data_IF_608085317034
#
_entry.id   IF_608085317034
#
_cell.length_a   1.000
_cell.length_b   1.000
_cell.length_c   1.000
_cell.angle_alpha   90.00
_cell.angle_beta   90.00
_cell.angle_gamma   90.00
#
_symmetry.space_group_name_H-M   'P 1'
#
loop_
_entity.id
_entity.type
_entity.pdbx_description
1 polymer ?
#
# COMPACT_ATOMS: atom_id res chain seq x y z
N UNK A 1 -11.31 -7.31 -19.49
CA UNK A 1 -10.32 -6.78 -18.70
C UNK A 1 -11.82 -7.78 -17.18
N UNK A 2 -12.70 -7.41 -16.79
CA UNK A 2 -13.01 -8.01 -15.59
C UNK A 2 -13.27 -9.60 -16.20
N UNK A 3 -13.64 -10.27 -17.48
CA UNK A 3 -13.55 -11.81 -17.67
C UNK A 3 -11.89 -11.81 -17.47
N UNK A 4 -11.18 -11.31 -18.09
CA UNK A 4 -9.79 -11.97 -17.79
C UNK A 4 -9.00 -11.62 -16.56
N UNK A 5 -9.26 -11.11 -15.36
CA UNK A 5 -9.45 -10.55 -13.42
C UNK A 5 -10.00 -11.95 -12.95
N UNK A 6 -10.47 -12.45 -13.47
CA UNK A 6 -11.92 -13.45 -12.77
C UNK A 6 -12.92 -12.73 -11.95
N UNK A 7 -13.06 -11.67 -12.67
CA UNK A 7 -13.96 -10.59 -11.87
C UNK A 7 -13.71 -9.75 -10.98
N UNK A 8 -11.92 -10.00 -10.73
CA UNK A 8 -11.63 -9.16 -9.64
C UNK A 8 -11.18 -7.48 -9.80
N UNK A 9 -11.88 -7.03 -8.96
CA UNK A 9 -11.58 -5.31 -9.25
C UNK A 9 -10.31 -4.79 -9.03
N UNK A 10 -9.91 -3.95 -10.25
CA UNK A 10 -8.63 -3.51 -9.75
C UNK A 10 -8.80 -2.27 -9.22
N UNK A 11 -9.77 -1.73 -8.63
CA UNK A 11 -9.96 -0.37 -7.63
C UNK A 11 -10.31 -1.10 -6.54
N UNK A 12 -10.35 -1.20 -5.01
CA UNK A 12 -11.27 -1.28 -4.12
C UNK A 12 -11.10 -0.09 -3.02
N UNK A 13 -12.30 0.28 -3.22
CA UNK A 13 -12.28 2.13 -2.38
C UNK A 13 -12.21 1.22 -0.93
N UNK A 14 -11.62 2.32 -0.10
CA UNK A 14 -11.05 2.42 1.25
C UNK A 14 -11.54 3.34 1.69
N UNK A 15 -12.19 3.79 3.02
CA UNK A 15 -12.52 5.27 3.51
C UNK A 15 -11.70 5.75 4.02
N UNK A 16 -10.39 5.83 3.49
CA UNK A 16 -8.93 6.72 2.82
C UNK A 16 -8.74 6.62 1.93
N UNK A 17 -8.83 7.91 0.99
CA UNK A 17 -8.04 8.17 -0.63
C UNK A 17 -6.67 6.96 -0.39
N UNK A 18 -5.68 7.45 0.68
CA UNK A 18 -4.67 6.67 0.79
C UNK A 18 -4.53 5.16 0.58
N UNK A 19 -5.01 4.99 1.63
CA UNK A 19 -5.36 3.48 1.56
C UNK A 19 -6.63 2.93 0.42
N UNK A 20 -6.93 3.70 -0.43
CA UNK A 20 -7.70 3.19 -1.67
C UNK A 20 -6.66 3.11 -2.93
N UNK A 21 -5.66 3.90 -2.97
CA UNK A 21 -4.37 4.02 -3.85
C UNK A 21 -3.59 3.31 -3.51
N UNK A 22 -3.30 2.71 -2.25
CA UNK A 22 -2.73 1.65 -2.18
C UNK A 22 -3.03 0.08 -2.71
N UNK A 23 -4.42 -0.10 -2.49
CA UNK A 23 -5.33 -1.18 -2.82
C UNK A 23 -5.46 -0.98 -4.31
N UNK A 24 -5.77 0.16 -4.94
CA UNK A 24 -5.52 -0.29 -6.72
C UNK A 24 -4.13 -0.64 -7.16
N UNK A 25 -3.05 -0.34 -6.50
CA UNK A 25 -1.48 -0.62 -6.78
C UNK A 25 -1.20 -2.20 -6.46
N UNK A 26 -1.84 -2.55 -5.22
CA UNK A 26 -1.90 -4.03 -5.07
C UNK A 26 -2.64 -4.96 -5.86
N UNK A 27 -4.06 -4.33 -6.39
CA UNK A 27 -4.67 -5.33 -7.21
C UNK A 27 -4.11 -5.43 -8.56
N UNK A 28 -2.95 -4.49 -9.17
CA UNK A 28 -2.53 -4.21 -9.93
C UNK A 28 -1.56 -5.08 -10.47
N UNK A 29 -1.24 -5.15 -9.07
CA UNK A 29 0.13 -5.86 -8.96
C UNK A 29 0.13 -7.48 -9.45
N UNK A 30 -1.26 -7.85 -8.50
CA UNK A 30 -1.65 -8.83 -8.14
C UNK A 30 -2.26 -9.55 -9.01
N UNK A 31 -3.03 -8.66 -10.24
CA UNK A 31 -3.37 -8.75 -11.97
C UNK A 31 -2.32 -8.87 -12.77
N UNK A 32 -1.17 -8.61 -12.76
CA UNK A 32 -0.33 -8.43 -13.48
C UNK A 32 0.24 -9.30 -14.77
N UNK A 33 0.01 -10.69 -14.28
CA UNK A 33 -0.08 -11.37 -15.74
C UNK A 33 -0.85 -11.73 -16.17
N UNK A 34 -2.18 -11.84 -15.60
CA UNK A 34 -3.72 -11.66 -16.50
C UNK A 34 -3.63 -10.61 -17.60
N UNK A 35 -3.06 -9.32 -16.74
CA UNK A 35 -3.16 -7.85 -17.95
C UNK A 35 -2.00 -7.81 -19.13
N UNK A 36 -0.93 -8.42 -18.55
CA UNK A 36 -0.12 -9.25 -19.81
C UNK A 36 -0.60 -10.35 -20.67
N UNK A 37 -0.72 -11.10 -20.48
CA UNK A 37 -1.99 -11.93 -21.47
C UNK A 37 -3.09 -11.10 -22.17
N UNK A 38 -3.76 -10.42 -21.47
CA UNK A 38 -4.75 -10.02 -21.86
C UNK A 38 -4.14 -9.15 -23.10
N UNK A 39 -3.41 -8.05 -23.12
CA UNK A 39 -3.05 -7.10 -24.26
C UNK A 39 -2.76 -8.13 -25.01
N UNK A 40 -2.40 -9.57 -25.33
CA UNK A 40 -1.78 -10.42 -26.46
C UNK A 40 -3.05 -11.35 -26.83
N UNK A 41 -4.05 -10.91 -26.31
CA UNK A 41 -5.50 -11.65 -26.98
C UNK A 41 -5.65 -10.78 -28.19
N UNK A 42 -6.64 -12.01 -29.05
CA UNK A 42 -7.27 -11.66 -30.32
C UNK A 42 -8.22 -10.66 -30.15
N UNK A 43 -9.05 -10.86 -28.87
CA UNK A 43 -10.29 -10.26 -28.20
C UNK A 43 -9.68 -8.65 -27.96
N UNK A 44 -8.75 -8.60 -27.49
CA UNK A 44 -8.44 -7.40 -27.28
C UNK A 44 -7.24 -6.35 -28.72
N UNK A 45 -7.09 -7.45 -29.25
CA UNK A 45 -6.71 -6.58 -31.01
C UNK A 45 -7.77 -6.04 -31.50
N UNK A 46 -8.98 -7.21 -31.60
CA UNK A 46 -9.72 -6.72 -32.43
C UNK A 46 -10.73 -5.41 -32.13
N UNK A 47 -10.77 -5.24 -30.57
CA UNK A 47 -11.45 -4.11 -29.53
C UNK A 47 -10.71 -2.80 -30.28
N UNK A 48 -8.94 -3.12 -29.80
CA UNK A 48 -7.94 -2.07 -30.19
C UNK A 48 -8.22 -1.69 -31.79
N UNK A 49 -8.31 -2.57 -32.66
CA UNK A 49 -8.92 -2.03 -34.12
C UNK A 49 -9.61 -0.74 -34.08
N UNK A 50 -11.21 -1.00 -32.80
CA UNK A 50 -12.37 0.02 -33.73
C UNK A 50 -11.90 1.12 -32.38
N UNK A 51 -10.96 1.71 -32.06
CA UNK A 51 -10.85 2.64 -31.43
C UNK A 51 -10.29 3.65 -32.26
N UNK A 52 -11.13 5.17 -32.34
CA UNK A 52 -10.19 6.45 -32.80
C UNK A 52 -9.01 6.46 -32.62
N UNK A 53 -8.12 7.53 -33.00
CA UNK A 53 -6.74 7.76 -33.05
C UNK A 53 -6.64 8.05 -31.59
N UNK A 54 -7.53 9.03 -30.66
CA UNK A 54 -6.98 9.22 -29.65
C UNK A 54 -7.00 8.61 -28.53
N UNK A 55 -8.05 7.84 -28.50
CA UNK A 55 -8.10 6.69 -27.52
C UNK A 55 -7.03 5.36 -27.77
N UNK A 56 -6.50 5.14 -29.18
CA UNK A 56 -5.18 4.10 -29.57
C UNK A 56 -4.21 5.05 -28.71
N UNK A 57 -4.01 6.62 -28.73
CA UNK A 57 -2.75 7.37 -28.40
C UNK A 57 -3.10 6.72 -26.92
N UNK A 58 -4.17 6.65 -25.88
CA UNK A 58 -3.76 6.46 -24.25
C UNK A 58 -3.65 5.15 -24.32
N UNK A 59 -4.13 4.43 -25.30
CA UNK A 59 -4.48 2.59 -25.01
C UNK A 59 -2.78 2.33 -25.19
N UNK A 60 -2.18 2.47 -26.23
CA UNK A 60 -0.33 2.56 -26.13
C UNK A 60 0.20 2.57 -24.77
N UNK A 61 -0.13 4.22 -24.39
CA UNK A 61 0.45 4.44 -23.12
C UNK A 61 0.32 3.64 -22.25
N UNK A 62 -0.92 2.93 -21.94
CA UNK A 62 -1.46 1.63 -20.89
C UNK A 62 -0.69 0.49 -21.52
N UNK A 63 -0.55 0.37 -22.49
CA UNK A 63 0.63 -0.90 -23.08
C UNK A 63 1.48 -1.34 -22.67
N UNK A 64 2.14 0.22 -23.04
CA UNK A 64 3.43 0.34 -22.99
C UNK A 64 4.05 0.11 -21.07
N UNK A 65 2.95 0.45 -20.59
CA UNK A 65 3.22 0.17 -19.00
C UNK A 65 3.02 -1.19 -18.57
N UNK A 66 1.87 -1.51 -19.19
CA UNK A 66 2.13 -3.17 -18.72
C UNK A 66 3.29 -4.20 -19.34
N UNK A 67 3.67 -3.53 -20.56
CA UNK A 67 4.87 -4.48 -20.81
C UNK A 67 6.23 -3.84 -20.08
N UNK A 68 6.18 -2.52 -19.66
CA UNK A 68 7.51 -1.97 -18.81
C UNK A 68 7.90 -2.81 -17.46
N UNK A 69 9.07 -3.76 -17.75
CA UNK A 69 9.20 -4.35 -16.71
C UNK A 69 9.64 -2.75 -15.53
N UNK A 70 10.50 -1.82 -15.19
CA UNK A 70 10.51 -0.71 -14.42
C UNK A 70 9.08 -0.30 -14.02
N UNK A 71 8.11 -0.32 -14.35
CA UNK A 71 6.82 0.13 -14.09
C UNK A 71 6.51 -0.75 -12.92
N UNK A 72 6.39 -2.46 -13.06
CA UNK A 72 6.25 -3.41 -12.35
C UNK A 72 6.87 -3.22 -11.28
N UNK A 73 8.29 -3.31 -11.37
CA UNK A 73 9.54 -3.04 -10.10
C UNK A 73 9.03 -2.20 -9.07
N UNK A 74 8.86 -0.64 -9.66
CA UNK A 74 8.54 0.35 -9.08
C UNK A 74 7.44 -0.20 -8.17
N UNK A 75 5.90 -0.38 -8.55
CA UNK A 75 4.91 -0.74 -7.89
C UNK A 75 5.01 -1.98 -7.36
N UNK A 76 5.77 -2.37 -7.17
CA UNK A 76 6.16 -3.94 -5.89
C UNK A 76 6.67 -2.98 -5.26
N UNK A 77 8.18 -2.48 -5.28
CA UNK A 77 9.05 -1.52 -4.60
C UNK A 77 7.74 -0.96 -3.24
N UNK A 78 6.68 0.43 -3.98
CA UNK A 78 5.84 0.78 -3.23
C UNK A 78 5.10 -0.04 -2.87
N UNK A 79 4.40 -1.02 -2.59
CA UNK A 79 3.71 -2.13 -1.93
C UNK A 79 4.58 -2.21 -0.98
N UNK A 80 5.72 -3.05 -1.55
CA UNK A 80 6.50 -3.62 0.16
C UNK A 80 6.54 -2.54 0.87
N UNK A 81 6.65 -1.26 0.70
CA UNK A 81 6.79 -0.55 1.60
C UNK A 81 6.10 0.19 2.54
N UNK A 82 5.10 0.63 1.30
CA UNK A 82 3.12 1.02 2.11
C UNK A 82 2.34 -0.39 2.95
N UNK A 83 2.28 -1.54 2.27
CA UNK A 83 1.72 -2.43 2.76
C UNK A 83 1.89 -2.95 3.98
N UNK A 84 2.88 -3.07 5.06
CA UNK A 84 2.99 -2.79 6.34
C UNK A 84 2.56 -1.67 6.88
N UNK A 85 2.49 -0.17 6.64
CA UNK A 85 2.38 0.80 7.17
C UNK A 85 0.46 0.93 6.80
N UNK A 86 0.13 0.11 6.11
CA UNK A 86 -1.41 -0.05 6.25
C UNK A 86 -2.30 -0.65 6.74
N UNK A 87 -1.35 -1.87 7.46
CA UNK A 87 -1.58 -2.84 8.69
C UNK A 87 -1.51 -1.66 9.60
N UNK A 88 -0.80 -0.98 9.95
CA UNK A 88 -0.68 -0.06 11.02
C UNK A 88 -1.91 0.69 11.31
N UNK A 89 -2.10 1.54 10.09
CA UNK A 89 -3.23 2.30 10.08
C UNK A 89 -4.77 1.55 10.29
N UNK A 90 -5.21 0.55 9.69
CA UNK A 90 -5.89 -0.78 9.66
C UNK A 90 -6.72 -0.90 11.24
N UNK A 91 -5.03 -1.07 12.11
CA UNK A 91 -5.27 -1.56 13.46
C UNK A 91 -5.83 -0.40 14.19
N UNK A 92 -5.14 0.86 13.64
CA UNK A 92 -5.76 2.47 14.84
C UNK A 92 -7.26 2.65 13.78
N UNK A 93 -7.52 2.41 12.81
CA UNK A 93 -8.92 2.54 12.52
C UNK A 93 -10.23 1.45 12.94
N UNK A 94 -9.22 0.23 13.19
CA UNK A 94 -10.35 -0.67 14.23
C UNK A 94 -11.03 -0.10 15.19
N UNK A 95 -12.33 -0.11 14.94
CA UNK A 95 -12.88 -0.07 16.95
C UNK A 95 -13.04 -0.42 18.07
N UNK A 96 -12.19 -1.19 17.77
CA UNK A 96 -12.00 -2.39 18.81
C UNK A 96 -10.51 -1.14 19.79
N UNK A 97 -10.60 -0.77 20.70
CA UNK A 97 -9.59 -0.13 21.49
C UNK A 97 -8.05 -0.62 21.92
N UNK A 98 -7.27 -0.48 20.53
CA UNK A 98 -5.72 -0.58 20.29
C UNK A 98 -5.47 -0.05 21.18
N UNK A 99 -4.90 -0.90 22.47
CA UNK A 99 -4.16 -0.12 23.68
C UNK A 99 -2.91 0.54 23.16
N UNK A 100 -2.23 1.85 23.94
CA UNK A 100 -1.53 2.27 23.08
C UNK A 100 -0.12 1.43 22.95
N UNK A 101 0.21 0.64 23.26
CA UNK A 101 1.43 -0.53 23.27
C UNK A 101 1.26 -1.30 21.98
N UNK A 102 0.35 -1.57 21.72
CA UNK A 102 0.24 -2.49 20.43
C UNK A 102 0.06 -1.48 19.06
N UNK A 103 0.08 -0.41 19.43
CA UNK A 103 0.47 0.47 18.16
C UNK A 103 2.03 0.89 18.07
N UNK A 104 2.39 1.19 19.39
CA UNK A 104 3.47 1.02 18.73
C UNK A 104 4.65 -0.29 18.78
N UNK A 105 4.20 -1.21 19.24
CA UNK A 105 4.39 -2.85 18.23
C UNK A 105 4.37 -3.01 17.14
N UNK A 106 3.05 -2.51 16.83
CA UNK A 106 2.78 -2.87 15.06
C UNK A 106 3.82 -1.59 14.59
N UNK A 107 4.14 -0.58 14.62
CA UNK A 107 5.06 0.49 13.80
C UNK A 107 6.76 0.06 13.78
N UNK A 108 6.81 -0.87 15.31
CA UNK A 108 8.24 -1.66 15.04
C UNK A 108 8.02 -2.43 13.96
N UNK A 109 7.32 -3.42 14.09
CA UNK A 109 7.14 -4.37 13.07
C UNK A 109 6.70 -3.74 11.42
N UNK A 110 6.51 -2.93 11.93
CA UNK A 110 5.88 -2.63 10.23
C UNK A 110 7.58 -1.89 9.56
N UNK A 111 8.21 -1.14 10.29
CA UNK A 111 9.69 -0.69 10.11
C UNK A 111 10.74 -1.49 9.56
N UNK A 112 10.58 -3.11 10.58
CA UNK A 112 10.86 -4.65 10.77
C UNK A 112 10.99 -5.10 9.16
N UNK A 113 9.70 -5.10 8.77
CA UNK A 113 8.91 -5.37 7.58
C UNK A 113 9.64 -4.88 6.20
N UNK A 114 9.61 -3.43 6.16
CA UNK A 114 10.44 -2.66 5.59
C UNK A 114 11.45 -2.74 5.55
N UNK A 115 12.48 -2.42 6.18
CA UNK A 115 14.08 -3.28 6.67
C UNK A 115 14.03 -4.80 5.36
N UNK A 116 13.26 -5.39 5.90
CA UNK A 116 13.14 -6.68 5.11
C UNK A 116 13.15 -6.73 3.96
N UNK A 117 12.23 -5.70 3.18
CA UNK A 117 11.76 -5.62 1.96
C UNK A 117 12.75 -4.42 0.94
N UNK A 118 12.81 -3.91 1.50
CA UNK A 118 14.19 -2.85 0.66
C UNK A 118 15.35 -2.73 1.01
N UNK A 119 15.86 -3.53 2.20
CA UNK A 119 17.49 -4.00 2.17
C UNK A 119 18.17 -3.06 2.46
N UNK A 120 19.59 -2.52 1.86
CA UNK A 120 20.29 -1.41 2.35
C UNK A 120 19.96 -0.05 2.36
N UNK A 121 18.73 0.30 1.45
CA UNK A 121 18.41 1.62 1.36
C UNK A 121 16.52 1.99 2.68
N UNK A 122 16.60 0.92 3.22
CA UNK A 122 15.81 1.16 4.23
C UNK A 122 15.69 2.40 5.38
N UNK A 123 17.18 3.10 5.53
CA UNK A 123 17.18 3.93 6.74
C UNK A 123 16.30 5.47 5.75
N UNK A 124 16.39 5.75 4.89
CA UNK A 124 15.55 6.60 4.43
C UNK A 124 14.56 6.81 4.51
N UNK A 125 13.16 5.28 4.27
CA UNK A 125 12.31 5.15 4.63
C UNK A 125 12.02 5.66 6.28
N UNK A 126 12.96 4.96 7.15
CA UNK A 126 13.04 4.77 8.33
C UNK A 126 12.55 6.51 9.01
N UNK A 127 13.41 6.92 8.70
CA UNK A 127 13.71 8.64 8.96
C UNK A 127 12.11 8.98 8.23
N UNK A 128 11.66 8.94 7.14
CA UNK A 128 10.25 9.76 6.69
C UNK A 128 9.57 9.24 7.59
N UNK A 129 8.92 8.02 8.01
CA UNK A 129 8.16 7.31 9.07
C UNK A 129 8.38 8.39 10.80
N UNK A 130 9.31 7.90 11.05
CA UNK A 130 9.89 8.32 12.48
C UNK A 130 9.63 10.42 12.60
N UNK A 131 10.34 10.91 11.43
CA UNK A 131 9.32 12.65 11.31
C UNK A 131 8.02 12.65 11.39
N UNK A 132 6.91 11.82 10.49
CA UNK A 132 5.61 11.65 10.54
C UNK A 132 4.94 10.91 11.67
N UNK A 133 5.36 10.21 12.33
CA UNK A 133 5.24 9.46 13.94
C UNK A 133 5.30 10.38 14.48
N UNK A 134 6.80 11.47 14.94
CA UNK A 134 6.88 11.88 16.10
C UNK A 134 5.89 13.49 15.86
N UNK A 135 5.67 13.97 14.86
CA UNK A 135 5.00 15.65 14.67
C UNK A 135 3.38 14.77 14.34
N UNK A 136 3.13 13.47 14.62
CA UNK A 136 1.85 13.62 14.63
C UNK A 136 0.77 12.54 15.42
N UNK A 137 1.90 11.41 15.61
CA UNK A 137 1.01 10.39 16.74
C UNK A 137 1.77 10.65 17.56
N UNK A 138 2.97 10.82 17.91
CA UNK A 138 3.91 10.97 19.08
C UNK A 138 3.96 12.28 19.56
N UNK A 139 2.59 13.17 19.91
CA UNK A 139 2.78 14.47 20.95
C UNK A 139 2.22 13.72 22.03
N UNK A 140 2.89 14.82 23.65
CA UNK A 140 2.76 14.46 24.56
C UNK A 140 1.57 13.56 25.51
N UNK A 141 0.45 13.62 25.04
CA UNK A 141 -1.03 13.39 25.26
C UNK A 141 -0.85 11.79 25.54
N UNK A 142 0.03 11.33 24.41
CA UNK A 142 0.37 9.80 24.40
C UNK A 142 1.27 8.86 25.13
N UNK A 143 2.37 9.71 25.79
CA UNK A 143 3.45 9.65 26.26
C UNK A 143 2.56 9.39 27.83
N UNK A 144 1.83 10.66 28.19
CA UNK A 144 1.20 10.89 29.43
C UNK A 144 0.32 9.40 29.98
N UNK A 145 0.19 8.60 28.91
CA UNK A 145 -0.84 7.09 29.64
C UNK A 145 -0.36 6.12 30.00
N UNK A 146 1.01 6.36 29.63
CA UNK A 146 2.28 5.14 29.75
C UNK A 146 2.71 5.62 31.26
N UNK A 147 2.91 6.40 31.66
CA UNK A 147 3.15 7.20 33.13
C UNK A 147 1.96 7.15 33.70
N UNK A 148 0.80 7.27 33.54
CA UNK A 148 -0.56 7.06 34.60
C UNK A 148 -0.91 5.60 34.38
N UNK A 149 -0.41 4.48 33.72
CA UNK A 149 -0.61 3.24 33.87
C UNK A 149 0.67 2.60 35.20
N UNK A 150 1.60 3.22 34.85
CA UNK A 150 2.89 2.92 35.61
C UNK A 150 2.92 3.71 36.82
N UNK A 151 2.25 4.89 37.32
CA UNK A 151 1.68 5.38 39.22
C UNK A 151 0.81 4.83 39.45
N UNK A 152 0.10 3.95 38.62
CA UNK A 152 -1.29 3.16 39.59
C UNK A 152 -0.50 1.67 40.50
N UNK A 153 0.65 1.31 39.84
CA UNK A 153 1.35 -0.13 40.62
C UNK A 153 1.54 0.14 41.79
N UNK A 154 0.23 0.04 42.87
CA UNK A 154 0.86 0.21 44.58
C UNK A 154 2.47 -0.39 44.25
N UNK A 155 3.30 0.46 45.22
CA UNK A 155 4.05 -0.04 45.74
C UNK A 155 3.86 -1.06 46.96
N UNK A 156 4.03 -2.28 47.37
CA UNK A 156 3.79 -2.89 48.27
C UNK A 156 4.85 -4.16 48.16
#
# INVERSE_FOLDING_TARGET
>A
MRTETQNGELVRPAITRFATNFFALDSILTHQADLKWMTNTRGWAENYMKLNRKDREKTNVVVGLIDSQTYWRDIAGVTAIFGPLVKVLRMVDSDEKAEMGHIYEAMDRAKFMIKKNVGKGYKKWWQMIDKRWNNQLHQDIHAADKLFLESQVPIC
#
